data_IF_734687032773
#
_entry.id   IF_734687032773
#
_cell.length_a   1.000
_cell.length_b   1.000
_cell.length_c   1.000
_cell.angle_alpha   90.00
_cell.angle_beta   90.00
_cell.angle_gamma   90.00
#
_symmetry.space_group_name_H-M   'P 1'
#
loop_
_entity.id
_entity.type
_entity.pdbx_description
1 polymer ?
#
# COMPACT_ATOMS: atom_id res chain seq x y z
N UNK A 1 16.37 -24.31 8.79
CA UNK A 1 16.13 -23.43 8.03
C UNK A 1 15.02 -22.62 8.52
N UNK A 2 15.28 -20.56 8.83
CA UNK A 2 13.70 -20.34 9.36
C UNK A 2 13.52 -19.30 8.19
N UNK A 3 12.33 -19.38 7.65
CA UNK A 3 11.66 -18.52 6.76
C UNK A 3 11.33 -17.04 7.12
N UNK A 4 12.16 -15.94 6.26
CA UNK A 4 12.10 -14.66 6.40
C UNK A 4 10.54 -14.25 5.64
N UNK A 5 9.41 -14.07 6.00
CA UNK A 5 8.62 -13.18 5.03
C UNK A 5 9.14 -11.67 5.06
N UNK A 6 9.07 -11.15 3.67
CA UNK A 6 9.29 -10.15 3.23
C UNK A 6 8.13 -9.50 2.35
N UNK A 7 7.50 -8.34 2.88
CA UNK A 7 6.46 -7.54 1.75
C UNK A 7 7.14 -6.54 1.22
N UNK A 8 7.34 -6.12 0.22
CA UNK A 8 7.63 -5.63 -0.48
C UNK A 8 6.41 -4.69 -1.58
N UNK A 9 6.38 -3.22 -0.31
CA UNK A 9 5.51 -1.92 -0.56
C UNK A 9 5.91 -0.53 -0.95
N UNK A 10 6.02 -1.05 -2.40
CA UNK A 10 6.49 0.25 -3.07
C UNK A 10 5.86 0.52 -4.59
N UNK A 11 6.27 1.56 -5.24
CA UNK A 11 4.93 2.14 -6.20
C UNK A 11 4.78 3.27 -6.25
N UNK A 12 4.67 4.08 -7.20
CA UNK A 12 4.08 5.67 -6.95
C UNK A 12 2.11 5.73 -6.57
N UNK A 13 1.86 4.81 -6.95
CA UNK A 13 0.07 4.64 -6.63
C UNK A 13 -0.04 6.01 -7.98
N UNK A 14 0.36 6.29 -9.17
CA UNK A 14 0.22 7.31 -10.21
C UNK A 14 -1.40 6.60 -10.54
N UNK A 15 -1.84 5.70 -10.97
CA UNK A 15 -2.71 5.29 -11.06
C UNK A 15 -4.40 5.89 -10.56
N UNK A 16 -4.26 5.57 -9.29
CA UNK A 16 -5.08 5.78 -8.08
C UNK A 16 -4.98 7.79 -8.12
N UNK A 17 -4.86 8.56 -8.55
CA UNK A 17 -4.69 9.67 -8.42
C UNK A 17 -6.30 10.28 -8.46
N UNK A 18 -6.99 10.98 -7.23
CA UNK A 18 -6.00 11.95 -6.71
C UNK A 18 -5.77 11.23 -4.97
N UNK A 19 -6.67 9.70 -4.87
CA UNK A 19 -5.82 9.12 -3.39
C UNK A 19 -5.04 9.35 -3.49
N UNK A 20 -3.84 8.91 -3.92
CA UNK A 20 -2.57 7.93 -3.53
C UNK A 20 -1.32 9.46 -3.78
N UNK A 21 -0.82 10.04 -2.88
CA UNK A 21 0.36 10.91 -3.01
C UNK A 21 1.85 10.58 -2.53
N UNK A 22 2.21 11.38 -2.86
CA UNK A 22 3.88 11.28 -2.34
C UNK A 22 3.71 10.91 -0.92
N UNK A 23 3.05 11.55 -0.33
CA UNK A 23 2.79 11.16 1.20
C UNK A 23 1.55 10.26 1.92
N UNK A 24 1.41 9.87 0.86
CA UNK A 24 -0.09 9.11 1.17
C UNK A 24 0.02 7.82 0.11
N UNK A 25 0.65 6.80 0.27
CA UNK A 25 0.78 6.07 -0.99
C UNK A 25 0.11 4.98 -0.68
N UNK A 26 -0.34 4.11 -2.33
CA UNK A 26 -1.73 3.19 -2.51
C UNK A 26 -1.63 2.08 -1.07
N UNK A 27 -0.81 1.79 -0.36
CA UNK A 27 -0.45 0.86 0.68
C UNK A 27 -1.07 0.97 1.71
N UNK A 28 -1.46 2.64 2.24
CA UNK A 28 -1.91 2.78 3.22
C UNK A 28 -3.60 3.69 2.97
N UNK A 29 -4.03 3.10 1.77
CA UNK A 29 -5.26 3.18 1.22
C UNK A 29 -6.41 2.32 1.72
N UNK A 30 -7.30 2.54 2.20
CA UNK A 30 -8.52 1.49 2.33
C UNK A 30 -9.18 1.34 1.09
N UNK A 31 -9.24 0.87 0.19
CA UNK A 31 -10.01 0.58 -1.21
C UNK A 31 -10.95 -0.55 -1.11
N UNK A 32 -10.86 -2.05 -0.08
CA UNK A 32 -11.55 -2.66 0.11
C UNK A 32 -11.86 -2.84 1.72
N UNK A 33 -12.82 -2.19 1.82
CA UNK A 33 -13.16 -2.25 3.66
C UNK A 33 -12.81 -0.94 4.41
N UNK A 34 -12.34 -1.39 5.55
CA UNK A 34 -12.58 -0.06 6.64
C UNK A 34 -10.72 -0.28 6.66
N UNK A 35 -9.60 -1.41 6.34
CA UNK A 35 -8.53 -1.75 6.70
C UNK A 35 -7.43 -0.96 5.37
N UNK A 36 -6.63 -0.53 5.64
CA UNK A 36 -5.63 -0.01 4.46
C UNK A 36 -5.03 -1.50 3.49
N UNK A 37 -4.66 -1.32 2.75
CA UNK A 37 -3.68 -2.29 2.11
C UNK A 37 -2.54 -3.30 2.50
N UNK A 38 -2.48 -3.03 3.90
CA UNK A 38 -1.39 -3.46 4.47
C UNK A 38 -1.38 -3.58 5.67
N UNK A 39 -2.74 -3.45 6.46
CA UNK A 39 -3.50 -4.00 7.40
C UNK A 39 -3.54 -5.21 7.37
#
# INVERSE_FOLDING_TARGET
MLLQPVILSGGSGTRLWPLSREKYPKQLLSLMGHDSLLQ
#
